data_IF_313411565788
#
_entry.id   IF_313411565788
#
_cell.length_a   1.000
_cell.length_b   1.000
_cell.length_c   1.000
_cell.angle_alpha   90.00
_cell.angle_beta   90.00
_cell.angle_gamma   90.00
#
_symmetry.space_group_name_H-M   'P 1'
#
loop_
_entity.id
_entity.type
_entity.pdbx_description
1 polymer ?
#
# COMPACT_ATOMS: atom_id res chain seq x y z
N UNK A 1 4.39 86.20 29.57
CA UNK A 1 5.35 85.51 29.76
C UNK A 1 5.04 84.62 29.87
N UNK A 2 4.68 83.39 29.31
CA UNK A 2 4.05 82.16 29.80
C UNK A 2 5.12 80.63 29.31
N UNK A 3 5.56 80.40 29.90
CA UNK A 3 6.78 79.02 29.69
C UNK A 3 6.17 77.69 29.60
N UNK A 4 5.89 77.43 28.54
CA UNK A 4 5.55 75.66 28.49
C UNK A 4 6.47 74.86 28.65
N UNK A 5 6.55 73.89 29.17
CA UNK A 5 7.14 72.96 29.72
C UNK A 5 6.62 71.40 28.98
N UNK A 6 7.02 70.79 27.66
CA UNK A 6 6.42 69.68 27.21
C UNK A 6 7.14 68.60 28.54
N UNK A 7 5.66 67.49 28.52
CA UNK A 7 6.53 66.52 29.16
C UNK A 7 6.18 65.28 28.08
N UNK A 8 7.87 64.62 28.21
CA UNK A 8 7.76 63.61 26.86
C UNK A 8 7.57 62.21 28.15
N UNK A 9 6.87 61.68 27.65
CA UNK A 9 6.17 60.45 28.02
C UNK A 9 7.05 59.50 27.36
N UNK A 10 7.72 58.78 27.97
CA UNK A 10 8.23 57.50 28.11
C UNK A 10 7.51 56.03 27.90
N UNK A 11 7.39 55.36 26.04
CA UNK A 11 7.39 54.83 26.75
C UNK A 11 7.69 53.38 26.91
N UNK A 12 7.21 52.62 27.87
CA UNK A 12 8.01 51.43 28.31
C UNK A 12 7.56 50.56 26.90
N UNK A 13 9.02 49.62 26.63
CA UNK A 13 8.78 48.73 25.64
C UNK A 13 9.10 47.15 26.40
N UNK A 14 7.65 47.07 26.84
CA UNK A 14 7.56 45.56 27.39
C UNK A 14 8.13 44.16 26.10
N UNK A 15 9.31 44.13 26.63
CA UNK A 15 9.96 42.92 25.52
C UNK A 15 9.29 41.43 26.03
N UNK A 16 8.68 41.15 25.28
CA UNK A 16 7.44 39.99 25.52
C UNK A 16 9.08 38.70 25.12
N UNK A 17 9.57 38.13 26.02
CA UNK A 17 9.87 36.82 25.45
C UNK A 17 9.34 36.04 24.99
N UNK A 18 9.26 35.88 23.88
CA UNK A 18 8.66 34.30 23.22
C UNK A 18 9.67 33.24 23.19
N UNK A 19 9.02 32.26 24.22
CA UNK A 19 9.90 31.17 24.33
C UNK A 19 10.07 30.25 23.14
N UNK A 20 11.17 29.71 22.64
CA UNK A 20 11.65 28.90 21.62
C UNK A 20 11.17 27.54 21.83
N UNK A 21 10.20 27.19 21.68
CA UNK A 21 9.85 25.55 21.73
C UNK A 21 10.27 24.89 20.01
N UNK A 22 11.42 24.84 20.23
CA UNK A 22 11.95 23.59 19.10
C UNK A 22 11.06 22.50 18.98
N UNK A 23 9.55 23.12 18.33
CA UNK A 23 9.03 22.26 17.88
C UNK A 23 9.73 20.97 16.49
N UNK A 24 10.19 20.01 17.08
CA UNK A 24 10.73 19.03 15.81
C UNK A 24 9.81 18.74 15.16
N UNK A 25 9.46 19.06 14.13
CA UNK A 25 8.77 18.47 13.13
C UNK A 25 9.24 17.35 12.69
N UNK A 26 8.92 16.29 13.01
CA UNK A 26 9.18 15.08 12.49
C UNK A 26 8.48 15.00 11.28
N UNK A 27 8.90 14.38 10.39
CA UNK A 27 8.09 14.53 9.22
C UNK A 27 7.13 12.90 9.13
N UNK A 28 5.71 12.69 8.87
CA UNK A 28 4.76 11.78 9.19
C UNK A 28 5.51 10.27 8.89
N UNK A 29 6.18 10.17 8.21
CA UNK A 29 7.11 9.23 7.20
C UNK A 29 8.76 8.63 8.00
N UNK A 30 8.71 7.98 9.32
CA UNK A 30 10.02 7.73 9.99
C UNK A 30 9.69 7.01 10.94
N UNK A 31 9.32 5.76 11.09
CA UNK A 31 9.67 4.61 12.24
C UNK A 31 9.19 3.27 11.41
N UNK A 32 10.15 2.16 10.70
CA UNK A 32 9.74 1.05 10.76
C UNK A 32 10.16 0.40 11.55
N UNK A 33 9.70 0.00 12.89
CA UNK A 33 10.57 -0.53 13.40
C UNK A 33 11.29 -1.96 13.51
N UNK A 34 12.42 -2.06 13.61
CA UNK A 34 13.07 -3.09 13.47
C UNK A 34 12.47 -4.18 14.41
N UNK A 35 11.86 -5.34 13.77
CA UNK A 35 11.37 -6.55 14.34
C UNK A 35 13.11 -7.66 14.87
N UNK A 36 12.91 -7.45 15.46
CA UNK A 36 14.46 -8.19 15.62
C UNK A 36 14.20 -9.63 16.39
N UNK A 37 13.51 -10.44 14.69
CA UNK A 37 14.01 -12.14 14.92
C UNK A 37 15.17 -12.80 15.54
N UNK A 38 14.99 -13.13 16.67
CA UNK A 38 15.71 -14.02 17.18
C UNK A 38 15.04 -15.12 16.84
N UNK A 39 16.15 -15.79 16.25
CA UNK A 39 16.35 -17.21 15.51
C UNK A 39 16.92 -18.07 16.39
N UNK A 40 15.93 -18.65 17.36
CA UNK A 40 16.34 -19.72 18.24
C UNK A 40 16.67 -20.94 16.89
N UNK A 41 17.83 -21.30 17.41
CA UNK A 41 18.57 -21.86 16.58
C UNK A 41 17.76 -23.56 17.59
N UNK A 42 16.93 -24.16 17.05
CA UNK A 42 16.50 -25.33 17.73
C UNK A 42 16.96 -26.56 16.69
N UNK A 43 18.06 -27.40 17.31
CA UNK A 43 18.25 -28.38 16.30
C UNK A 43 17.48 -29.71 15.57
N UNK A 44 17.96 -30.14 14.48
CA UNK A 44 17.67 -31.08 13.40
C UNK A 44 16.42 -31.81 14.15
N UNK A 45 16.08 -32.27 12.77
CA UNK A 45 15.91 -33.85 12.51
C UNK A 45 15.69 -33.99 11.08
N UNK A 46 16.92 -34.24 9.81
CA UNK A 46 16.85 -34.56 8.62
C UNK A 46 15.29 -35.83 8.66
N UNK A 47 14.60 -35.67 7.91
CA UNK A 47 14.06 -36.76 7.09
C UNK A 47 13.64 -36.33 5.72
N UNK A 48 14.31 -37.53 5.67
CA UNK A 48 14.57 -37.67 3.61
C UNK A 48 13.74 -38.31 3.41
N UNK A 49 12.67 -37.84 2.52
CA UNK A 49 11.86 -38.24 1.54
C UNK A 49 11.74 -37.93 0.06
N UNK A 50 12.81 -39.27 -0.32
CA UNK A 50 13.01 -39.49 -1.59
C UNK A 50 11.81 -40.16 -1.94
N UNK A 51 10.55 -39.76 -2.50
CA UNK A 51 9.11 -40.03 -3.08
C UNK A 51 9.27 -39.86 -4.50
N UNK A 52 9.48 -41.54 -5.16
CA UNK A 52 10.27 -41.36 -6.52
C UNK A 52 8.45 -41.78 -7.56
N UNK A 53 8.52 -40.41 -8.15
CA UNK A 53 7.03 -40.66 -8.66
C UNK A 53 7.43 -41.10 -10.20
N UNK A 54 6.86 -42.63 -9.75
CA UNK A 54 6.97 -43.60 -10.97
C UNK A 54 6.44 -44.57 -10.87
N UNK A 55 4.96 -44.84 -10.90
CA UNK A 55 3.80 -46.03 -11.30
C UNK A 55 2.18 -45.46 -11.33
N UNK A 56 1.60 -44.79 -11.90
CA UNK A 56 0.48 -44.90 -12.43
C UNK A 56 0.07 -44.51 -13.69
N UNK A 57 0.75 -45.60 -14.72
CA UNK A 57 0.08 -45.99 -15.96
C UNK A 57 0.05 -47.39 -15.94
N UNK A 58 -1.32 -48.14 -15.77
CA UNK A 58 -1.46 -49.30 -17.07
C UNK A 58 -2.98 -49.95 -16.49
N UNK A 59 -3.39 -49.55 -17.21
CA UNK A 59 -4.62 -50.45 -17.91
C UNK A 59 -5.97 -50.04 -17.60
N UNK A 60 -6.80 -49.84 -18.23
CA UNK A 60 -8.17 -50.15 -18.83
C UNK A 60 -8.04 -50.33 -20.07
N UNK A 61 -8.40 -51.37 -20.63
CA UNK A 61 -8.46 -51.87 -22.14
C UNK A 61 -10.47 -51.93 -22.66
N UNK A 62 -10.33 -51.63 -23.67
CA UNK A 62 -11.21 -51.58 -24.39
C UNK A 62 -12.60 -52.71 -24.07
N UNK A 63 -13.60 -51.95 -24.21
CA UNK A 63 -14.75 -52.71 -24.38
C UNK A 63 -15.98 -52.07 -25.12
N UNK A 64 -16.32 -52.96 -26.76
CA UNK A 64 -17.01 -52.55 -27.89
C UNK A 64 -18.40 -52.56 -27.15
N UNK A 65 -19.04 -51.78 -28.23
CA UNK A 65 -20.89 -52.24 -28.45
C UNK A 65 -22.10 -52.22 -27.55
N UNK A 66 -22.82 -51.02 -27.99
CA UNK A 66 -24.27 -51.19 -27.93
C UNK A 66 -24.96 -49.49 -28.17
N UNK A 67 -25.33 -49.80 -29.94
CA UNK A 67 -26.15 -48.55 -30.61
C UNK A 67 -27.70 -48.62 -29.10
N UNK A 68 -28.12 -47.37 -28.00
CA UNK A 68 -29.47 -47.04 -28.36
C UNK A 68 -29.52 -45.12 -28.66
N UNK A 69 -30.14 -45.33 -29.86
CA UNK A 69 -30.62 -43.51 -29.70
C UNK A 69 -31.47 -42.86 -28.61
N UNK A 70 -31.60 -42.20 -27.85
CA UNK A 70 -32.41 -41.78 -27.39
C UNK A 70 -32.44 -40.31 -26.93
N UNK A 71 -32.77 -39.36 -27.72
CA UNK A 71 -32.55 -38.22 -27.46
C UNK A 71 -32.96 -37.58 -26.28
N UNK A 72 -32.10 -36.69 -25.16
CA UNK A 72 -32.70 -35.47 -24.42
C UNK A 72 -31.25 -34.46 -24.89
N UNK A 73 -32.27 -33.70 -25.20
CA UNK A 73 -31.53 -32.24 -25.19
C UNK A 73 -31.44 -31.89 -23.91
N UNK A 74 -30.34 -32.38 -22.80
CA UNK A 74 -29.91 -31.25 -22.12
C UNK A 74 -28.84 -30.36 -21.98
N UNK A 75 -29.26 -29.51 -22.43
CA UNK A 75 -27.95 -28.20 -22.11
C UNK A 75 -27.66 -27.73 -20.73
N UNK A 76 -26.46 -28.76 -20.16
CA UNK A 76 -26.05 -28.51 -18.78
C UNK A 76 -25.68 -26.96 -18.85
N UNK A 77 -26.59 -26.00 -18.21
CA UNK A 77 -26.04 -24.90 -18.02
C UNK A 77 -25.11 -25.31 -16.44
N UNK A 78 -24.26 -25.23 -16.89
CA UNK A 78 -23.14 -24.73 -15.93
C UNK A 78 -23.35 -23.77 -15.06
N UNK A 79 -23.06 -23.74 -13.92
CA UNK A 79 -24.02 -22.91 -12.60
C UNK A 79 -22.06 -22.35 -12.71
N UNK A 80 -21.98 -21.15 -13.89
CA UNK A 80 -20.83 -20.53 -13.62
C UNK A 80 -20.91 -19.68 -12.12
N UNK A 81 -20.55 -20.28 -11.03
CA UNK A 81 -20.17 -20.01 -9.91
C UNK A 81 -18.63 -19.63 -9.59
N UNK A 82 -18.49 -18.41 -10.35
CA UNK A 82 -17.15 -17.54 -10.87
C UNK A 82 -17.34 -15.72 -10.98
N UNK A 83 -18.56 -15.63 -10.11
CA UNK A 83 -18.71 -13.85 -10.11
C UNK A 83 -17.52 -13.88 -9.40
N UNK A 84 -16.23 -14.04 -9.77
CA UNK A 84 -15.21 -12.95 -9.27
C UNK A 84 -15.52 -11.68 -9.83
N UNK A 85 -15.74 -10.64 -8.85
CA UNK A 85 -15.86 -9.59 -9.30
C UNK A 85 -15.33 -8.58 -10.57
N UNK A 86 -15.67 -8.62 -11.57
CA UNK A 86 -14.73 -7.87 -12.88
C UNK A 86 -16.37 -6.38 -12.52
N UNK A 87 -15.87 -6.15 -11.45
CA UNK A 87 -16.21 -4.79 -11.23
C UNK A 87 -15.18 -4.00 -12.06
N UNK A 88 -15.71 -3.01 -12.44
CA UNK A 88 -15.04 -2.27 -13.38
C UNK A 88 -14.03 -1.41 -13.25
N UNK A 89 -12.73 -2.26 -13.25
CA UNK A 89 -11.48 -1.86 -13.21
C UNK A 89 -10.85 -0.56 -13.36
N UNK A 90 -11.93 0.15 -13.23
CA UNK A 90 -11.60 1.51 -13.16
C UNK A 90 -10.70 2.50 -12.00
N UNK A 91 -9.60 2.93 -12.30
CA UNK A 91 -8.99 3.84 -11.51
C UNK A 91 -9.83 5.16 -10.98
N UNK A 92 -9.92 5.72 -9.56
CA UNK A 92 -10.42 6.87 -9.60
C UNK A 92 -9.61 7.95 -9.79
N UNK A 93 -10.43 9.07 -10.13
CA UNK A 93 -9.76 10.70 -10.72
C UNK A 93 -9.41 11.26 -9.13
N UNK A 94 -9.93 10.98 -7.98
CA UNK A 94 -9.85 11.54 -6.71
C UNK A 94 -8.30 11.54 -6.19
N UNK A 95 -7.40 10.69 -6.99
CA UNK A 95 -5.73 10.53 -6.42
C UNK A 95 -5.54 11.99 -6.96
N UNK A 96 -4.51 12.19 -6.58
CA UNK A 96 -2.92 13.32 -6.29
C UNK A 96 -2.87 12.92 -8.03
N UNK A 97 -2.00 13.96 -8.83
CA UNK A 97 -1.70 14.35 -10.50
C UNK A 97 -0.71 13.28 -10.26
N UNK A 98 0.19 13.22 -9.49
CA UNK A 98 1.21 12.55 -9.37
C UNK A 98 0.97 11.37 -9.04
N UNK A 99 0.07 10.24 -8.97
CA UNK A 99 -0.51 9.35 -8.81
C UNK A 99 -1.12 9.13 -9.65
N UNK A 100 -2.15 9.73 -10.62
CA UNK A 100 -2.82 9.51 -11.90
C UNK A 100 -1.87 9.50 -12.98
N UNK A 101 -0.51 10.01 -12.60
CA UNK A 101 0.75 9.96 -13.98
C UNK A 101 1.26 8.47 -14.20
N UNK A 102 0.65 7.88 -12.95
CA UNK A 102 1.18 6.41 -13.31
C UNK A 102 -0.28 5.11 -13.91
N UNK A 103 -1.46 6.34 -14.22
CA UNK A 103 -2.34 5.46 -14.17
C UNK A 103 -2.92 4.20 -15.30
N UNK A 104 -1.66 4.27 -16.41
CA UNK A 104 -1.63 2.82 -16.87
C UNK A 104 -1.07 1.65 -16.78
N UNK A 105 0.31 2.02 -15.97
CA UNK A 105 0.46 1.48 -15.43
C UNK A 105 0.03 0.56 -13.88
N UNK A 106 -0.52 1.50 -13.28
CA UNK A 106 -1.72 0.86 -11.84
C UNK A 106 -2.32 -0.18 -12.50
N UNK A 107 -2.78 0.05 -13.87
CA UNK A 107 -4.14 -0.62 -14.81
C UNK A 107 -3.29 -2.08 -14.91
N UNK A 108 -2.33 -1.98 -15.38
CA UNK A 108 -1.44 -3.34 -16.05
C UNK A 108 -1.17 -3.96 -14.92
N UNK A 109 -0.58 -2.98 -13.87
CA UNK A 109 -0.42 -4.06 -12.34
C UNK A 109 -1.73 -4.39 -11.49
N UNK A 110 -2.61 -3.95 -11.93
CA UNK A 110 -3.90 -4.29 -11.33
C UNK A 110 -4.24 -5.84 -11.95
N UNK A 111 -3.98 -6.05 -13.31
CA UNK A 111 -4.64 -7.40 -14.03
C UNK A 111 -3.23 -8.34 -13.68
N UNK A 112 -2.28 -8.13 -13.32
CA UNK A 112 -0.64 -8.51 -13.35
C UNK A 112 -0.93 -9.39 -11.80
N UNK A 113 -1.42 -8.61 -10.62
CA UNK A 113 -1.32 -8.94 -9.40
C UNK A 113 -2.61 -9.41 -8.67
N UNK A 114 -3.55 -9.21 -9.80
CA UNK A 114 -5.34 -9.06 -9.30
C UNK A 114 -5.35 -8.83 -7.94
N UNK A 115 -4.97 -7.72 -7.92
CA UNK A 115 -5.37 -6.54 -7.00
C UNK A 115 -6.55 -5.39 -7.81
N UNK A 116 -7.07 -4.31 -7.14
CA UNK A 116 -7.67 -3.48 -7.21
C UNK A 116 -7.34 -2.51 -7.40
N UNK A 117 -7.43 -1.77 -8.54
CA UNK A 117 -6.59 -0.27 -9.61
C UNK A 117 -6.77 0.68 -8.04
N UNK A 118 -7.56 0.66 -7.80
CA UNK A 118 -7.81 1.83 -6.28
C UNK A 118 -7.00 1.43 -5.27
N UNK A 119 -6.72 0.02 -5.00
CA UNK A 119 -6.30 -0.67 -3.74
C UNK A 119 -4.78 0.21 -4.23
N UNK A 120 -4.11 -0.30 -5.14
CA UNK A 120 -2.85 -0.23 -5.77
C UNK A 120 -2.70 1.51 -5.64
N UNK A 121 -3.11 2.27 -6.31
CA UNK A 121 -3.42 4.02 -6.36
C UNK A 121 -2.97 4.02 -4.89
N UNK A 122 -4.41 3.69 -3.92
CA UNK A 122 -3.95 4.07 -2.10
C UNK A 122 -2.35 3.85 -1.82
N UNK A 123 -2.07 2.98 -1.92
CA UNK A 123 -0.80 2.16 -1.50
C UNK A 123 0.14 3.15 -1.81
N UNK A 124 0.60 3.35 -3.31
CA UNK A 124 1.23 4.36 -3.72
C UNK A 124 1.01 5.98 -3.32
N UNK A 125 -0.29 6.45 -3.29
CA UNK A 125 -0.33 7.87 -2.62
C UNK A 125 0.27 7.82 -1.34
N UNK A 126 0.40 7.08 -0.44
CA UNK A 126 0.58 7.35 0.87
C UNK A 126 1.93 6.98 0.98
N UNK A 127 2.72 5.92 0.50
CA UNK A 127 4.32 5.51 0.41
C UNK A 127 4.92 6.81 -0.42
N UNK A 128 4.66 7.03 -1.37
CA UNK A 128 5.37 7.87 -2.06
C UNK A 128 4.53 8.94 -3.25
N UNK A 129 3.45 9.09 -2.48
CA UNK A 129 2.62 9.54 -3.68
C UNK A 129 3.32 9.76 -5.05
N UNK A 130 3.32 8.47 -5.48
CA UNK A 130 3.69 8.49 -7.42
C UNK A 130 5.50 8.46 -7.12
N UNK A 131 6.35 9.24 -6.13
CA UNK A 131 7.50 9.24 -6.09
C UNK A 131 8.57 8.20 -6.14
N UNK A 132 9.05 8.04 -7.78
CA UNK A 132 10.10 6.33 -8.02
C UNK A 132 11.05 6.65 -7.15
N UNK A 133 11.75 7.47 -7.04
CA UNK A 133 12.58 7.90 -6.24
C UNK A 133 12.83 7.85 -4.69
N UNK A 134 11.67 8.13 -4.24
CA UNK A 134 11.57 8.39 -3.25
C UNK A 134 12.51 7.15 -1.95
N UNK A 135 13.02 7.82 -0.71
CA UNK A 135 13.38 7.02 0.14
C UNK A 135 13.22 7.54 1.60
N UNK A 136 12.63 6.92 2.49
CA UNK A 136 12.41 6.78 4.36
C UNK A 136 13.64 6.89 4.83
N UNK A 137 13.40 7.57 6.06
CA UNK A 137 14.84 7.24 6.85
C UNK A 137 15.09 5.93 6.92
N UNK A 138 13.85 5.29 7.04
CA UNK A 138 14.04 3.53 7.66
C UNK A 138 14.65 2.98 6.34
N UNK A 139 15.38 3.63 5.29
CA UNK A 139 15.93 2.90 4.21
C UNK A 139 14.34 2.14 3.23
N UNK A 140 13.29 2.87 3.09
CA UNK A 140 12.51 1.78 2.38
C UNK A 140 12.40 2.78 0.76
N UNK A 141 11.99 2.09 -0.38
CA UNK A 141 12.67 3.17 -1.20
C UNK A 141 11.27 2.51 -2.30
N UNK A 142 11.67 3.50 -3.82
CA UNK A 142 10.49 3.49 -4.06
C UNK A 142 9.01 3.99 -4.68
N UNK A 143 8.34 3.59 -5.15
CA UNK A 143 6.81 4.00 -5.43
C UNK A 143 5.93 3.07 -4.33
N UNK A 144 6.30 1.76 -3.83
CA UNK A 144 5.77 1.14 -2.90
C UNK A 144 6.25 0.85 -1.55
N UNK A 145 7.45 2.37 -1.38
CA UNK A 145 8.13 2.01 -0.22
C UNK A 145 8.98 0.50 0.62
N UNK A 146 9.51 -0.27 -0.31
CA UNK A 146 10.00 -1.60 -0.42
C UNK A 146 10.85 -1.28 0.40
N UNK A 147 10.61 -2.09 1.57
CA UNK A 147 12.08 -2.42 2.38
C UNK A 147 13.71 -3.01 1.62
N UNK A 148 14.94 -2.53 1.60
CA UNK A 148 15.75 -3.51 1.17
C UNK A 148 16.16 -4.81 1.45
N UNK A 149 15.29 -5.67 2.16
CA UNK A 149 15.69 -7.45 2.55
C UNK A 149 14.76 -7.63 1.42
N UNK A 150 13.77 -7.35 0.84
CA UNK A 150 12.33 -7.89 0.19
C UNK A 150 12.95 -7.80 -1.30
N UNK A 151 14.26 -7.16 -1.65
CA UNK A 151 14.94 -7.42 -3.45
C UNK A 151 16.23 -8.37 -3.04
N UNK A 152 16.35 -8.91 -4.27
CA UNK A 152 17.29 -9.65 -4.81
C UNK A 152 18.68 -8.86 -4.87
N UNK A 153 19.65 -9.63 -4.36
CA UNK A 153 20.31 -8.96 -4.59
C UNK A 153 21.02 -7.90 -6.01
N UNK A 154 20.93 -8.38 -6.99
CA UNK A 154 20.86 -8.05 -8.37
C UNK A 154 19.59 -7.02 -8.53
N UNK A 155 18.44 -6.60 -8.40
CA UNK A 155 17.73 -5.90 -8.18
C UNK A 155 18.01 -4.55 -7.98
N UNK A 156 17.23 -3.35 -8.91
CA UNK A 156 17.56 -2.14 -8.30
C UNK A 156 16.02 -1.83 -7.85
N UNK A 157 16.44 -1.18 -6.31
CA UNK A 157 15.02 -1.17 -6.44
C UNK A 157 13.98 -0.28 -6.38
N UNK A 158 14.77 1.34 -7.45
CA UNK A 158 13.80 2.15 -7.57
C UNK A 158 13.65 1.51 -9.17
N UNK A 159 14.13 0.59 -9.76
CA UNK A 159 13.47 0.19 -10.91
C UNK A 159 12.08 -0.12 -10.48
N UNK A 160 11.18 0.75 -11.87
CA UNK A 160 10.25 0.86 -11.44
C UNK A 160 8.95 -0.60 -11.45
N UNK A 161 9.41 -1.57 -12.31
CA UNK A 161 9.31 -2.92 -12.67
C UNK A 161 9.32 -3.90 -11.33
N UNK A 162 10.83 -3.24 -11.08
CA UNK A 162 10.54 -4.43 -9.94
C UNK A 162 10.48 -3.95 -8.37
N UNK A 163 10.16 -2.50 -7.98
CA UNK A 163 9.42 -2.23 -7.09
C UNK A 163 8.23 -2.53 -6.95
N UNK A 164 7.74 -2.29 -7.88
CA UNK A 164 6.07 -2.70 -7.99
C UNK A 164 5.44 -4.21 -7.86
N UNK A 165 6.90 -5.23 -8.63
CA UNK A 165 6.67 -6.47 -8.35
C UNK A 165 7.18 -6.78 -6.82
N UNK A 166 7.95 -6.64 -5.93
CA UNK A 166 7.88 -6.68 -4.93
C UNK A 166 7.21 -5.64 -3.52
N UNK A 167 6.38 -4.87 -4.09
CA UNK A 167 5.44 -3.89 -3.22
C UNK A 167 4.15 -4.86 -3.06
N UNK A 168 3.45 -5.35 -4.29
CA UNK A 168 2.28 -5.37 -5.15
C UNK A 168 2.54 -7.40 -4.55
N UNK A 169 2.98 -7.58 -4.68
CA UNK A 169 3.57 -9.12 -4.05
C UNK A 169 3.24 -9.00 -2.66
N UNK A 170 3.99 -8.08 -1.71
CA UNK A 170 3.66 -8.08 -0.40
C UNK A 170 1.94 -7.95 -0.29
N UNK A 171 1.68 -6.78 -0.29
CA UNK A 171 -0.10 -6.30 -0.83
C UNK A 171 -0.97 -7.18 -0.74
N UNK A 172 -0.47 -8.53 -2.19
CA UNK A 172 -1.32 -9.27 -2.33
C UNK A 172 -1.32 -10.20 -1.54
N UNK A 173 0.14 -10.54 -0.89
CA UNK A 173 0.62 -11.45 0.46
C UNK A 173 -0.77 -10.91 1.09
N UNK A 174 -0.72 -9.39 1.94
CA UNK A 174 -1.14 -9.43 2.98
C UNK A 174 -2.70 -9.24 2.45
N UNK A 175 -3.45 -9.21 1.64
CA UNK A 175 -4.85 -9.05 1.37
C UNK A 175 -5.33 -10.80 1.58
N UNK A 176 -4.60 -11.38 1.10
CA UNK A 176 -4.95 -13.04 1.21
C UNK A 176 -4.72 -13.29 2.77
N UNK A 177 -3.76 -12.59 3.34
CA UNK A 177 -4.00 -13.42 4.73
C UNK A 177 -4.63 -12.53 5.48
N UNK A 178 -5.30 -11.14 4.99
CA UNK A 178 -6.60 -10.44 5.91
C UNK A 178 -7.93 -11.72 5.67
N UNK A 179 -8.31 -12.49 4.55
CA UNK A 179 -8.99 -12.78 3.91
C UNK A 179 -10.14 -11.74 3.02
N UNK A 180 -9.17 -10.83 2.58
CA UNK A 180 -9.58 -9.62 1.77
C UNK A 180 -10.04 -8.53 2.32
N UNK A 181 -9.95 -8.60 3.77
CA UNK A 181 -10.16 -7.53 4.59
C UNK A 181 -9.24 -6.18 4.00
N UNK A 182 -9.48 -5.40 3.72
CA UNK A 182 -8.67 -3.74 3.01
C UNK A 182 -8.35 -3.79 4.13
N UNK A 183 -8.94 -3.12 5.11
CA UNK A 183 -8.66 -2.24 6.53
C UNK A 183 -6.87 -3.30 7.02
N UNK A 184 -7.30 -4.63 7.43
CA UNK A 184 -6.39 -5.34 8.06
C UNK A 184 -5.11 -5.61 6.85
N UNK A 185 -5.37 -5.64 5.27
CA UNK A 185 -4.19 -5.76 4.35
C UNK A 185 -3.19 -4.82 4.94
N UNK A 186 -3.96 -3.41 4.62
CA UNK A 186 -3.00 -2.20 5.01
C UNK A 186 -2.44 -2.10 5.85
N UNK A 187 -2.96 -2.68 7.26
CA UNK A 187 -2.27 -2.77 8.40
C UNK A 187 -1.05 -3.75 8.30
N UNK A 188 -1.07 -4.90 7.58
CA UNK A 188 0.06 -5.95 7.56
C UNK A 188 1.25 -5.18 6.05
N UNK A 189 0.46 -4.72 4.89
CA UNK A 189 1.67 -3.83 4.55
C UNK A 189 2.40 -2.86 5.02
N UNK A 190 1.70 -1.82 5.94
CA UNK A 190 2.92 -1.04 7.26
C UNK A 190 3.49 -1.93 8.51
N UNK A 191 2.91 -2.29 8.94
CA UNK A 191 3.05 -2.62 9.81
C UNK A 191 3.64 -4.38 9.88
N UNK A 192 4.09 -4.90 8.88
CA UNK A 192 4.15 -6.30 8.76
C UNK A 192 3.28 -7.31 8.87
N UNK A 193 3.02 -8.22 7.83
CA UNK A 193 2.03 -9.44 7.65
C UNK A 193 1.34 -10.11 9.28
N UNK A 194 2.51 -10.34 10.73
CA UNK A 194 1.75 -10.94 11.80
C UNK A 194 0.82 -9.63 12.21
N UNK A 195 0.96 -8.49 12.51
CA UNK A 195 0.02 -7.44 13.09
C UNK A 195 -1.01 -7.46 12.60
N UNK A 196 -1.67 -8.41 11.79
CA UNK A 196 -3.42 -8.78 11.22
C UNK A 196 -3.89 -9.57 12.00
N UNK A 197 -3.14 -10.16 12.84
CA UNK A 197 -3.48 -11.12 13.87
C UNK A 197 -4.11 -10.31 15.31
N UNK A 198 -3.42 -8.99 15.47
CA UNK A 198 -3.37 -8.99 16.61
C UNK A 198 -4.63 -7.70 16.07
N UNK A 199 -5.60 -6.89 17.51
CA UNK A 199 -6.50 -6.07 17.51
C UNK A 199 -6.15 -4.69 17.33
N UNK A 200 -6.63 -4.03 16.65
CA UNK A 200 -6.17 -2.66 15.96
C UNK A 200 -5.56 -1.48 17.15
N UNK A 201 -6.41 -1.84 18.29
CA UNK A 201 -5.62 -0.72 19.13
C UNK A 201 -4.66 -1.17 19.78
N UNK A 202 -3.87 -2.56 19.22
CA UNK A 202 -2.48 -2.86 19.74
C UNK A 202 -1.23 -2.67 18.66
N UNK A 203 -2.05 -2.13 17.54
CA UNK A 203 -0.80 -1.47 16.62
C UNK A 203 -0.53 -0.24 16.85
N UNK A 204 0.85 -0.62 16.80
CA UNK A 204 1.58 1.31 16.49
C UNK A 204 1.02 2.40 16.12
N UNK A 205 1.07 3.26 17.07
CA UNK A 205 0.56 4.53 15.65
C UNK A 205 0.46 5.30 14.48
N UNK A 206 1.55 4.89 14.48
CA UNK A 206 1.67 4.68 12.78
C UNK A 206 0.69 3.26 11.88
N UNK A 207 0.98 2.82 11.84
CA UNK A 207 0.29 1.24 11.31
C UNK A 207 -1.47 1.73 11.87
N UNK A 208 -1.50 2.73 12.77
CA UNK A 208 -3.32 2.73 13.07
C UNK A 208 -3.27 4.30 11.77
N UNK A 209 -2.58 5.13 11.40
CA UNK A 209 -2.42 6.46 11.19
C UNK A 209 -2.36 5.86 9.33
N UNK A 210 -1.57 4.87 9.17
CA UNK A 210 -1.85 4.45 7.89
C UNK A 210 -3.25 3.60 7.52
N UNK A 211 -3.41 3.10 8.21
CA UNK A 211 -4.94 2.23 7.98
C UNK A 211 -6.36 3.27 7.82
N UNK A 212 -5.91 4.23 8.54
CA UNK A 212 -7.18 5.37 9.05
C UNK A 212 -7.22 6.16 7.52
N UNK A 213 -6.02 6.61 6.83
CA UNK A 213 -5.90 7.37 5.90
C UNK A 213 -6.07 6.34 4.84
N UNK A 214 -5.48 5.00 4.67
CA UNK A 214 -5.48 3.93 3.36
C UNK A 214 -7.14 3.44 3.14
N UNK A 215 -7.84 3.60 4.21
CA UNK A 215 -8.87 2.66 4.30
C UNK A 215 -9.84 3.84 3.40
N UNK A 216 -9.81 5.07 4.58
CA UNK A 216 -10.91 6.04 4.01
C UNK A 216 -10.99 6.56 2.29
N UNK A 217 -9.17 6.70 2.13
CA UNK A 217 -9.24 7.23 0.27
C UNK A 217 -9.52 6.04 -0.45
N UNK A 218 -9.34 4.64 0.12
CA UNK A 218 -9.69 3.47 -0.62
C UNK A 218 -11.45 2.93 -0.82
N UNK A 219 -11.95 3.73 0.56
CA UNK A 219 -13.51 3.58 0.95
C UNK A 219 -13.94 4.81 -0.26
N UNK A 220 -13.40 5.65 -0.51
CA UNK A 220 -14.40 6.92 -1.24
C UNK A 220 -13.71 6.98 -2.59
N UNK A 221 -12.71 6.38 -3.02
CA UNK A 221 -12.56 5.69 -4.55
C UNK A 221 -13.24 5.04 -4.88
N UNK A 222 -13.62 4.07 -4.58
CA UNK A 222 -14.48 2.76 -5.05
C UNK A 222 -15.99 3.43 -4.71
N UNK A 223 -16.25 4.43 -4.13
CA UNK A 223 -17.80 5.04 -4.22
C UNK A 223 -17.84 5.62 -5.39
N UNK A 224 -16.49 6.26 -5.75
CA UNK A 224 -16.44 7.08 -7.08
C UNK A 224 -17.06 8.51 -6.98
N UNK A 225 -16.34 8.69 -5.83
CA UNK A 225 -16.70 10.49 -5.01
C UNK A 225 -15.14 11.05 -6.34
N UNK A 226 -15.57 12.18 -6.41
CA UNK A 226 -14.45 13.01 -7.13
C UNK A 226 -13.65 13.80 -6.14
N UNK A 227 -13.87 13.81 -5.11
CA UNK A 227 -12.79 14.30 -4.21
C UNK A 227 -13.09 13.52 -2.94
N UNK A 228 -11.86 13.04 -2.28
CA UNK A 228 -11.35 12.68 -0.91
C UNK A 228 -11.33 13.67 0.21
N UNK A 229 -12.32 13.33 0.89
CA UNK A 229 -11.57 14.07 1.97
C UNK A 229 -10.47 13.82 3.32
N UNK A 230 -10.40 12.45 3.24
CA UNK A 230 -9.36 11.60 3.95
C UNK A 230 -7.78 11.67 2.77
N UNK A 231 -8.19 11.76 1.38
CA UNK A 231 -6.69 12.35 0.95
C UNK A 231 -6.49 13.88 1.50
N UNK A 232 -7.48 14.87 1.58
CA UNK A 232 -7.43 15.84 1.71
C UNK A 232 -6.81 16.52 3.40
N UNK A 233 -7.64 15.35 3.93
CA UNK A 233 -6.56 15.19 5.75
C UNK A 233 -4.95 14.89 5.84
N UNK A 234 -4.82 13.70 4.73
CA UNK A 234 -3.57 13.29 4.45
C UNK A 234 -2.54 13.89 4.03
N UNK A 235 -2.75 15.20 3.10
CA UNK A 235 -2.31 15.99 2.47
C UNK A 235 -1.73 17.11 3.09
N UNK A 236 -3.15 17.85 4.20
CA UNK A 236 -2.86 18.31 5.64
C UNK A 236 -2.09 17.92 6.12
N UNK A 237 -1.63 16.69 6.65
CA UNK A 237 -0.77 16.03 7.62
C UNK A 237 0.49 15.88 7.37
N UNK A 238 1.25 16.30 5.65
CA UNK A 238 2.10 16.24 5.97
C UNK A 238 2.88 15.85 4.26
N UNK A 239 1.28 14.53 3.96
CA UNK A 239 1.47 14.81 2.85
C UNK A 239 1.65 15.33 1.41
N UNK A 240 0.94 16.34 1.37
CA UNK A 240 1.63 17.62 0.45
C UNK A 240 2.67 17.69 -0.03
N UNK A 241 4.36 17.63 1.09
CA UNK A 241 5.33 17.38 0.88
C UNK A 241 6.16 17.01 0.27
N UNK A 242 5.37 15.66 0.52
CA UNK A 242 5.76 14.08 -0.51
C UNK A 242 5.22 14.25 -2.12
N UNK A 243 3.78 15.44 -2.10
CA UNK A 243 3.43 14.98 -3.64
C UNK A 243 4.46 16.09 -4.43
N UNK A 244 5.16 17.25 -3.79
CA UNK A 244 5.81 18.07 -4.18
C UNK A 244 7.20 17.73 -4.83
N UNK A 245 7.73 16.58 -3.91
CA UNK A 245 9.03 16.26 -4.58
C UNK A 245 8.79 15.21 -5.51
N UNK A 246 7.02 14.60 -5.21
CA UNK A 246 7.09 13.38 -6.53
C UNK A 246 6.57 14.88 -8.14
N UNK A 247 6.16 15.87 -7.70
CA UNK A 247 5.59 15.95 -8.77
C UNK A 247 7.17 16.95 -9.45
N UNK A 248 8.00 17.34 -8.96
CA UNK A 248 9.37 17.57 -9.10
C UNK A 248 9.93 16.96 -10.28
N UNK A 249 10.10 15.94 -9.09
CA UNK A 249 10.58 14.39 -10.07
C UNK A 249 10.52 13.87 -11.25
N UNK A 250 9.27 13.49 -11.51
CA UNK A 250 7.86 13.63 -12.62
C UNK A 250 7.55 14.65 -13.66
N UNK A 251 8.59 16.01 -13.53
CA UNK A 251 8.33 17.07 -14.35
C UNK A 251 6.97 17.61 -14.65
N UNK A 252 5.64 17.34 -13.49
CA UNK A 252 4.64 17.83 -13.33
C UNK A 252 4.64 18.99 -13.06
N UNK A 253 4.64 20.30 -13.84
CA UNK A 253 4.24 21.59 -13.24
C UNK A 253 3.40 21.78 -12.34
N UNK A 254 3.30 22.51 -11.20
CA UNK A 254 2.45 22.74 -10.13
C UNK A 254 1.36 23.90 -10.72
#
# INVERSE_FOLDING_TARGET
MSNKSSQTTDLETTSIRGGYFPGILLPPFAVILVGLMIALVSGGIIVDHNVNASSFLKNTEVGSSGDIQAGFDVNPTIPSDGDHFIGNKQLSSLFTPEVLYWKERILEWSIQFDLDPNLIATVMQIESCGHPLAQSYAGAMGLFQVMPFHFETTENPYDIESNALRGLKYLKSSLVTSAGDVSLALAGYNGGISVIKNPPYSWVDETQRYVYWGSGIYEEAIQGKETSQRLVEWLSSGGASLCRQASANLGLNP
#
